data_IF_721632922613
#
_entry.id   IF_721632922613
#
_cell.length_a   1.000
_cell.length_b   1.000
_cell.length_c   1.000
_cell.angle_alpha   90.00
_cell.angle_beta   90.00
_cell.angle_gamma   90.00
#
_symmetry.space_group_name_H-M   'P 1'
#
loop_
_entity.id
_entity.type
_entity.pdbx_description
1 polymer ?
#
# COMPACT_ATOMS: atom_id res chain seq x y z
N UNK A 1 2.56 -3.00 -12.36
CA UNK A 1 2.26 -4.24 -11.20
C UNK A 1 1.29 -4.82 -12.58
N UNK A 2 0.94 -6.62 -11.68
CA UNK A 2 -0.08 -7.29 -12.71
C UNK A 2 -1.47 -6.41 -12.13
N UNK A 3 -2.28 -6.87 -13.09
CA UNK A 3 -4.16 -6.51 -12.98
C UNK A 3 -4.48 -6.70 -11.16
N UNK A 4 -4.31 -8.62 -11.46
CA UNK A 4 -5.06 -9.17 -10.21
C UNK A 4 -4.45 -8.62 -8.77
N UNK A 5 -2.95 -7.99 -8.69
CA UNK A 5 -2.87 -7.60 -7.13
C UNK A 5 -3.35 -5.95 -7.59
N UNK A 6 -3.16 -5.45 -8.36
CA UNK A 6 -4.02 -4.02 -8.04
C UNK A 6 -5.37 -4.40 -7.48
N UNK A 7 -6.12 -4.80 -8.21
CA UNK A 7 -7.86 -5.21 -7.94
C UNK A 7 -7.69 -5.46 -6.24
N UNK A 8 -6.81 -6.51 -5.77
CA UNK A 8 -6.99 -7.51 -4.61
C UNK A 8 -6.98 -5.59 -3.63
N UNK A 9 -5.66 -4.66 -3.80
CA UNK A 9 -5.13 -3.35 -3.18
C UNK A 9 -6.56 -3.00 -2.90
N UNK A 10 -6.84 -2.46 -4.46
CA UNK A 10 -8.40 -1.36 -4.14
C UNK A 10 -9.74 -1.86 -3.71
N UNK A 11 -9.97 -3.01 -3.74
CA UNK A 11 -10.71 -3.64 -3.00
C UNK A 11 -10.55 -3.58 -1.18
N UNK A 12 -9.18 -4.01 -0.99
CA UNK A 12 -9.57 -3.41 0.55
C UNK A 12 -9.48 -2.20 0.65
N UNK A 13 -8.88 -1.09 -0.23
CA UNK A 13 -9.18 0.07 0.07
C UNK A 13 -10.55 0.44 0.42
N UNK A 14 -11.46 0.18 -1.19
CA UNK A 14 -12.99 0.16 -0.44
C UNK A 14 -13.64 -0.24 1.08
N UNK A 15 -12.90 -1.54 1.26
CA UNK A 15 -13.60 -2.02 2.59
C UNK A 15 -12.73 -1.70 3.93
N UNK A 16 -12.29 -0.99 3.75
CA UNK A 16 -11.05 -0.32 4.43
C UNK A 16 -11.88 1.15 4.51
N UNK A 17 -12.43 2.12 3.94
CA UNK A 17 -13.54 2.89 3.80
C UNK A 17 -15.03 2.64 4.19
N UNK A 18 -15.00 1.35 4.05
CA UNK A 18 -16.87 1.19 4.40
C UNK A 18 -17.67 1.03 3.22
N UNK A 19 -17.34 0.48 2.08
CA UNK A 19 -17.85 0.31 1.11
C UNK A 19 -17.96 1.98 0.13
N UNK A 20 -17.45 2.82 0.82
CA UNK A 20 -17.61 4.25 -0.22
C UNK A 20 -16.80 4.83 -1.33
N UNK A 21 -16.77 5.41 -1.95
CA UNK A 21 -15.73 5.76 -3.03
C UNK A 21 -14.40 5.98 -2.61
N UNK A 22 -13.91 4.81 -2.97
CA UNK A 22 -11.98 5.13 -2.36
C UNK A 22 -11.29 5.54 -3.20
N UNK A 23 -9.97 6.00 -2.90
CA UNK A 23 -9.11 6.70 -3.57
C UNK A 23 -9.25 6.44 -5.03
N UNK A 24 -8.90 6.91 -6.02
CA UNK A 24 -8.77 6.64 -7.16
C UNK A 24 -7.25 6.31 -7.54
N UNK A 25 -7.07 5.21 -8.45
CA UNK A 25 -5.90 4.20 -8.82
C UNK A 25 -5.09 5.33 -9.75
N UNK A 26 -3.63 6.27 -9.20
CA UNK A 26 -3.02 6.66 -10.48
C UNK A 26 -1.41 5.86 -10.48
N UNK A 27 -1.92 6.22 -11.74
CA UNK A 27 -0.06 5.57 -11.86
C UNK A 27 1.04 6.07 -11.85
N UNK A 28 0.91 7.09 -11.67
CA UNK A 28 2.07 7.89 -11.55
C UNK A 28 2.21 7.99 -10.27
N UNK A 29 1.66 7.60 -9.22
CA UNK A 29 1.74 7.38 -7.70
C UNK A 29 2.12 5.61 -7.80
N UNK A 30 1.43 4.95 -8.66
CA UNK A 30 2.81 3.61 -8.84
C UNK A 30 4.09 3.81 -9.26
N UNK A 31 4.84 4.53 -9.70
CA UNK A 31 5.76 4.54 -10.26
C UNK A 31 6.43 5.29 -9.02
N UNK A 32 6.09 6.13 -8.61
CA UNK A 32 6.79 6.90 -7.21
C UNK A 32 6.94 5.86 -6.13
N UNK A 33 5.95 5.21 -5.90
CA UNK A 33 6.00 3.63 -4.87
C UNK A 33 6.91 2.83 -6.05
N UNK A 34 6.91 2.94 -7.03
CA UNK A 34 8.17 1.89 -7.42
C UNK A 34 9.38 2.13 -7.46
N UNK A 35 9.95 3.69 -7.87
CA UNK A 35 10.93 4.12 -7.34
C UNK A 35 11.69 4.19 -5.86
N UNK A 36 10.81 4.26 -5.09
CA UNK A 36 11.08 4.12 -3.51
C UNK A 36 11.34 2.90 -2.89
N UNK A 37 10.66 1.61 -4.07
CA UNK A 37 10.57 0.44 -3.80
C UNK A 37 12.23 -0.25 -4.54
N UNK A 38 12.22 0.17 -5.47
CA UNK A 38 13.99 -0.06 -5.89
C UNK A 38 15.25 0.98 -5.62
N UNK A 39 14.48 1.83 -4.97
CA UNK A 39 16.28 2.86 -4.51
C UNK A 39 15.58 3.14 -3.11
N UNK A 40 16.10 2.64 -2.03
CA UNK A 40 15.34 3.15 -0.66
C UNK A 40 16.08 4.41 0.02
N UNK A 41 17.01 5.25 -1.33
CA UNK A 41 17.72 6.29 -0.75
C UNK A 41 16.57 7.25 -1.38
N UNK A 42 15.47 7.01 -2.38
CA UNK A 42 15.03 7.67 -3.18
C UNK A 42 13.62 8.79 -2.10
N UNK A 43 13.16 9.78 -2.47
CA UNK A 43 12.94 10.82 -1.12
C UNK A 43 11.34 10.77 -1.91
N UNK A 44 10.36 10.48 -1.44
CA UNK A 44 8.75 10.38 -1.91
C UNK A 44 8.72 11.91 -1.94
N UNK A 45 8.24 13.05 -2.71
CA UNK A 45 7.81 13.88 -2.59
C UNK A 45 6.98 14.64 -1.44
N UNK A 46 7.63 15.58 -0.53
CA UNK A 46 6.65 15.81 0.74
C UNK A 46 5.79 15.85 0.59
N UNK A 47 4.79 16.18 -0.16
CA UNK A 47 3.13 16.21 -0.25
C UNK A 47 2.51 15.00 -0.36
N UNK A 48 3.19 13.88 -0.55
CA UNK A 48 2.72 13.12 -1.00
C UNK A 48 3.12 11.51 0.37
N UNK A 49 2.06 11.16 0.97
CA UNK A 49 2.23 9.08 1.82
C UNK A 49 2.53 8.60 1.48
N UNK A 50 3.25 7.78 2.19
CA UNK A 50 3.61 6.46 1.94
C UNK A 50 3.21 5.73 3.06
N UNK A 51 3.12 4.39 2.81
CA UNK A 51 3.57 3.08 3.56
C UNK A 51 3.96 2.00 2.69
N UNK A 52 4.57 0.91 3.78
CA UNK A 52 5.80 0.12 3.80
C UNK A 52 4.63 -1.07 4.24
N UNK A 53 4.23 -2.21 3.86
CA UNK A 53 3.46 -3.42 3.93
C UNK A 53 4.46 -4.65 3.77
N UNK A 54 4.92 -5.15 4.84
CA UNK A 54 5.59 -5.92 4.31
C UNK A 54 4.84 -7.59 4.21
N UNK A 55 5.11 -8.01 3.64
CA UNK A 55 4.43 -9.54 3.73
C UNK A 55 5.06 -10.60 4.35
N UNK A 56 4.75 -11.65 5.10
CA UNK A 56 5.20 -12.69 5.23
C UNK A 56 5.48 -13.53 4.08
N UNK A 57 7.10 -14.06 4.64
CA UNK A 57 7.52 -15.32 3.22
C UNK A 57 7.18 -16.40 4.39
N UNK A 58 7.35 -17.32 3.54
CA UNK A 58 7.33 -19.20 3.93
C UNK A 58 6.71 -19.43 4.88
N UNK A 59 5.40 -18.88 5.13
CA UNK A 59 4.01 -19.22 5.40
C UNK A 59 3.51 -20.14 5.17
N UNK A 60 3.86 -20.66 3.69
CA UNK A 60 3.42 -21.78 2.82
C UNK A 60 2.04 -21.29 2.45
N UNK A 61 1.84 -20.19 2.37
CA UNK A 61 0.41 -19.55 1.61
C UNK A 61 0.65 -19.21 0.51
N UNK A 62 -0.23 -18.86 -0.31
CA UNK A 62 0.13 -18.02 -1.47
C UNK A 62 0.30 -16.39 -1.51
N UNK A 63 1.01 -15.80 -2.08
CA UNK A 63 1.00 -14.11 -2.11
C UNK A 63 -0.04 -13.65 -1.83
N UNK A 64 -1.42 -13.92 -2.76
CA UNK A 64 -2.48 -13.81 -2.95
C UNK A 64 -3.18 -13.51 -1.61
N UNK A 65 -2.81 -14.52 -0.92
CA UNK A 65 -3.32 -14.80 0.71
C UNK A 65 -2.56 -14.06 1.59
N UNK A 66 -1.28 -13.72 1.40
CA UNK A 66 -0.06 -13.03 2.14
C UNK A 66 -0.21 -11.55 1.83
N UNK A 67 -1.31 -10.97 0.66
CA UNK A 67 -0.94 -9.98 0.58
C UNK A 67 -2.51 -9.28 1.94
N UNK A 68 -3.60 -10.25 1.33
CA UNK A 68 -4.76 -10.18 1.94
C UNK A 68 -5.10 -10.28 3.58
N UNK A 69 -4.29 -10.79 4.32
CA UNK A 69 -3.62 -11.30 6.09
C UNK A 69 -3.08 -9.71 6.10
N UNK A 70 -1.87 -9.28 5.39
CA UNK A 70 -1.17 -8.29 5.41
C UNK A 70 -1.28 -7.14 5.62
N UNK A 71 -2.71 -6.98 4.88
CA UNK A 71 -3.66 -5.45 4.93
C UNK A 71 -4.50 -5.52 5.55
N UNK A 72 -5.45 -6.84 5.99
CA UNK A 72 -6.13 -7.06 7.25
C UNK A 72 -5.68 -6.78 9.20
N UNK A 73 -3.90 -7.01 8.54
CA UNK A 73 -3.26 -6.84 9.57
C UNK A 73 -2.70 -5.49 10.44
N UNK A 74 -2.89 -4.54 9.24
CA UNK A 74 -2.66 -2.84 9.45
C UNK A 74 -3.90 -2.36 9.82
N UNK A 75 -5.29 -3.05 9.95
CA UNK A 75 -6.49 -2.67 10.68
C UNK A 75 -6.33 -3.68 12.47
N UNK A 76 -5.27 -4.39 12.32
CA UNK A 76 -5.56 -5.44 13.57
C UNK A 76 -4.05 -4.79 14.41
N UNK A 77 -3.04 -4.72 14.02
CA UNK A 77 -1.90 -4.10 14.29
C UNK A 77 -1.64 -2.97 15.52
N UNK A 78 -2.85 -1.82 15.04
CA UNK A 78 -2.63 -0.63 15.46
C UNK A 78 -1.67 0.32 15.06
N UNK A 79 -1.10 0.16 13.75
CA UNK A 79 -0.64 0.80 13.41
C UNK A 79 -1.32 2.11 12.76
N UNK A 80 -2.06 3.12 13.25
CA UNK A 80 -2.78 4.25 13.73
C UNK A 80 -2.03 4.83 12.34
N UNK A 81 -0.87 5.33 12.27
CA UNK A 81 -0.59 6.10 11.30
C UNK A 81 -1.17 5.60 9.49
N UNK A 82 -0.46 4.26 9.44
CA UNK A 82 -1.02 3.84 8.49
C UNK A 82 -2.01 3.51 8.11
N UNK A 83 -3.16 2.85 8.63
CA UNK A 83 -4.30 3.10 8.55
C UNK A 83 -4.97 4.75 8.90
N UNK A 84 -4.70 5.08 9.03
CA UNK A 84 -5.04 6.27 9.19
C UNK A 84 -4.87 7.58 7.55
N UNK A 85 -3.87 6.96 6.97
CA UNK A 85 -3.30 7.21 5.70
C UNK A 85 -4.57 6.32 4.39
N UNK A 86 -4.50 5.20 4.91
CA UNK A 86 -5.45 4.65 4.19
C UNK A 86 -6.98 4.67 4.28
N UNK A 87 -7.09 4.86 5.40
CA UNK A 87 -8.92 5.14 5.65
C UNK A 87 -8.80 7.01 5.61
N UNK A 88 -7.98 7.80 5.33
CA UNK A 88 -8.45 9.35 5.35
C UNK A 88 -9.50 9.77 3.88
N UNK A 89 -10.72 10.78 4.38
CA UNK A 89 -11.68 10.55 3.42
C UNK A 89 -10.53 11.71 2.56
N UNK A 90 -9.50 12.48 2.68
CA UNK A 90 -8.46 13.49 2.44
C UNK A 90 -8.06 12.89 0.84
N UNK A 91 -7.43 11.40 1.57
CA UNK A 91 -6.88 10.94 0.04
C UNK A 91 -7.43 10.77 -1.13
N UNK A 92 -7.54 10.99 -2.13
CA UNK A 92 -8.03 11.28 -3.46
C UNK A 92 -7.66 9.84 -4.39
N UNK A 93 -6.73 9.96 -4.38
CA UNK A 93 -5.77 9.23 -5.32
C UNK A 93 -4.69 8.14 -4.49
N UNK A 94 -4.28 7.18 -4.75
CA UNK A 94 -3.11 6.11 -4.40
C UNK A 94 -2.77 5.38 -5.59
N UNK A 95 -1.10 4.50 -5.78
CA UNK A 95 -0.74 3.87 -6.16
C UNK A 95 0.12 2.92 -5.70
N UNK A 96 0.13 1.81 -5.90
CA UNK A 96 1.32 0.96 -4.92
C UNK A 96 2.21 -0.05 -5.72
N UNK A 97 3.05 -0.32 -5.48
CA UNK A 97 3.97 -1.12 -6.21
C UNK A 97 4.38 -2.61 -5.08
N UNK A 98 4.78 -3.49 -5.53
CA UNK A 98 5.19 -4.56 -4.76
C UNK A 98 6.16 -5.30 -5.54
N UNK A 99 6.96 -6.16 -4.66
CA UNK A 99 7.44 -7.09 -4.39
C UNK A 99 7.09 -8.30 -3.98
N UNK A 100 6.66 -9.53 -5.00
CA UNK A 100 5.69 -10.65 -4.64
C UNK A 100 6.88 -11.84 -4.99
N UNK A 101 7.44 -12.00 -5.66
CA UNK A 101 8.67 -13.33 -5.88
C UNK A 101 9.20 -13.52 -5.51
N UNK A 102 8.91 -14.65 -4.36
CA UNK A 102 10.22 -15.06 -2.89
C UNK A 102 11.39 -15.66 -3.57
N UNK A 103 11.79 -15.62 -4.87
CA UNK A 103 12.35 -16.41 -5.94
C UNK A 103 13.68 -14.99 -6.08
N UNK A 104 12.75 -14.23 -5.86
CA UNK A 104 13.92 -12.83 -6.91
C UNK A 104 14.31 -12.16 -5.50
N UNK A 105 13.29 -11.88 -4.84
CA UNK A 105 13.20 -10.92 -3.36
C UNK A 105 13.42 -11.34 -2.05
N UNK A 106 14.29 -11.21 -1.28
CA UNK A 106 14.51 -11.29 0.26
C UNK A 106 13.52 -10.62 0.83
N UNK A 107 13.19 -9.80 0.63
CA UNK A 107 11.61 -9.49 1.36
C UNK A 107 10.41 -9.29 0.24
N UNK A 108 9.35 -10.08 1.05
CA UNK A 108 8.36 -9.18 -0.15
C UNK A 108 7.77 -8.19 0.75
N UNK A 109 7.13 -7.12 -0.25
CA UNK A 109 6.26 -5.59 0.37
C UNK A 109 5.82 -5.49 -0.76
N UNK A 110 4.96 -4.45 -0.23
CA UNK A 110 3.54 -3.53 -0.79
C UNK A 110 4.46 -2.04 -0.69
N UNK A 111 4.76 -1.00 -1.16
CA UNK A 111 4.77 0.04 -1.13
C UNK A 111 3.54 0.78 -1.95
N UNK A 112 2.55 1.46 -0.98
CA UNK A 112 1.73 2.32 -1.56
C UNK A 112 2.19 4.49 -1.46
N UNK A 113 2.03 4.94 -2.58
CA UNK A 113 2.10 6.55 -1.90
C UNK A 113 0.40 7.09 -2.35
N UNK A 114 0.31 8.04 -1.11
CA UNK A 114 -1.03 8.54 -1.55
C UNK A 114 -0.84 10.10 -1.71
N UNK A 115 -2.10 10.19 -1.96
CA UNK A 115 -1.84 12.45 -2.48
C UNK A 115 -3.57 12.37 -1.91
N UNK A 116 -3.50 13.46 -1.16
CA UNK A 116 -2.22 14.22 -0.39
C UNK A 116 -1.89 13.06 0.81
N UNK A 117 -0.21 13.60 1.35
CA UNK A 117 -0.22 13.16 2.38
C UNK A 117 -0.80 13.56 3.49
N UNK A 118 -1.48 12.69 4.33
CA UNK A 118 -2.29 12.93 5.68
C UNK A 118 -1.54 13.84 7.00
N UNK A 119 -1.57 14.68 7.43
CA UNK A 119 -1.36 15.76 7.74
C UNK A 119 -2.02 15.50 9.28
N UNK A 120 -1.63 14.80 10.51
CA UNK A 120 -2.32 15.34 12.05
C UNK A 120 -1.83 16.49 11.97
N UNK A 121 -3.18 17.51 11.81
CA UNK A 121 -3.37 19.04 13.28
C UNK A 121 -3.39 18.53 14.77
N UNK A 122 -1.86 18.56 15.14
CA UNK A 122 -1.95 18.60 16.52
C UNK A 122 -2.21 20.04 17.11
#
# INVERSE_FOLDING_TARGET
>A
MAEHYRQKIENHHKDLRGGGEGPKYDCKLEVEARRKQDNPSYKIPKGLGMIRIKLPKDNGKTTVRNLEEAFKSVKETGNERKLLQMTSPQVTRYGCWGKFYHQIYDELSVVCVYDPKRVLCS
#
